data_IF_057597675710
#
_entry.id   IF_057597675710
#
_cell.length_a   1.000
_cell.length_b   1.000
_cell.length_c   1.000
_cell.angle_alpha   90.00
_cell.angle_beta   90.00
_cell.angle_gamma   90.00
#
_symmetry.space_group_name_H-M   'P 1'
#
loop_
_entity.id
_entity.type
_entity.pdbx_description
1 polymer ?
#
# COMPACT_ATOMS: atom_id res chain seq x y z
N UNK A 1 -51.26 65.72 80.07
CA UNK A 1 -50.41 66.32 80.61
C UNK A 1 -48.80 65.11 81.39
N UNK A 2 -47.62 65.08 80.28
CA UNK A 2 -46.70 64.53 80.41
C UNK A 2 -46.00 64.60 78.94
N UNK A 3 -44.87 64.96 78.73
CA UNK A 3 -44.04 64.47 77.85
C UNK A 3 -42.57 64.08 78.85
N UNK A 4 -41.92 63.60 77.74
CA UNK A 4 -40.56 62.79 77.98
C UNK A 4 -40.31 61.90 77.12
N UNK A 5 -39.79 61.90 75.77
CA UNK A 5 -38.49 62.09 75.24
C UNK A 5 -37.08 61.79 75.54
N UNK A 6 -36.50 61.29 74.73
CA UNK A 6 -35.00 61.20 74.45
C UNK A 6 -34.54 59.60 74.46
N UNK A 7 -33.44 58.65 74.00
CA UNK A 7 -32.59 59.31 72.78
C UNK A 7 -31.78 57.86 73.31
N UNK A 8 -31.45 57.61 71.68
CA UNK A 8 -29.45 56.90 71.71
C UNK A 8 -29.87 55.80 70.58
N UNK A 9 -29.15 55.14 69.96
CA UNK A 9 -28.12 55.57 69.44
C UNK A 9 -27.78 54.17 68.27
N UNK A 10 -27.76 54.90 67.11
CA UNK A 10 -27.00 54.34 65.89
C UNK A 10 -25.29 53.50 66.27
N UNK A 11 -25.96 52.19 66.35
CA UNK A 11 -24.54 51.63 65.68
C UNK A 11 -24.92 50.54 64.39
N UNK A 12 -24.08 51.89 63.26
CA UNK A 12 -24.22 50.90 61.61
C UNK A 12 -23.71 49.40 62.30
N UNK A 13 -23.50 48.35 61.55
CA UNK A 13 -22.39 47.09 61.13
C UNK A 13 -23.14 46.62 59.66
N UNK A 14 -22.23 47.17 58.51
CA UNK A 14 -22.35 46.53 57.61
C UNK A 14 -21.70 45.04 57.51
N UNK A 15 -22.68 43.80 56.62
CA UNK A 15 -21.23 43.15 56.13
C UNK A 15 -22.41 42.03 55.29
N UNK A 16 -21.94 42.28 53.78
CA UNK A 16 -22.35 42.10 52.94
C UNK A 16 -21.75 40.22 52.72
N UNK A 17 -22.73 39.38 53.48
CA UNK A 17 -22.39 38.12 53.31
C UNK A 17 -22.76 37.08 51.55
N UNK A 18 -21.88 37.41 50.72
CA UNK A 18 -21.05 36.54 49.61
C UNK A 18 -21.64 34.86 50.05
N UNK A 19 -22.17 33.87 49.81
CA UNK A 19 -21.88 34.08 48.35
C UNK A 19 -23.08 32.90 48.13
N UNK A 20 -23.11 32.35 46.84
CA UNK A 20 -24.17 31.00 46.02
C UNK A 20 -23.32 29.82 46.46
N UNK A 21 -23.69 29.20 47.27
CA UNK A 21 -22.96 27.82 47.58
C UNK A 21 -23.17 26.98 45.74
N UNK A 22 -22.92 27.11 44.95
CA UNK A 22 -22.92 26.17 43.74
C UNK A 22 -22.15 25.19 43.53
N UNK A 23 -22.51 23.93 43.76
CA UNK A 23 -21.57 22.72 43.75
C UNK A 23 -20.85 23.34 42.75
N UNK A 24 -19.13 23.47 43.15
CA UNK A 24 -18.29 23.45 42.27
C UNK A 24 -18.01 22.16 41.51
N UNK A 25 -18.42 21.52 40.33
CA UNK A 25 -17.93 21.05 39.99
C UNK A 25 -16.23 21.51 39.18
N UNK A 26 -15.33 21.18 40.19
CA UNK A 26 -13.91 21.35 39.20
C UNK A 26 -14.27 20.51 37.98
N UNK A 27 -13.94 21.48 37.06
CA UNK A 27 -13.44 20.82 35.45
C UNK A 27 -12.37 19.98 36.04
N UNK A 28 -12.14 18.57 35.80
CA UNK A 28 -11.41 18.12 35.72
C UNK A 28 -10.89 18.36 34.28
N UNK A 29 -9.97 19.13 34.53
CA UNK A 29 -9.07 19.93 33.10
C UNK A 29 -8.35 18.66 32.49
N UNK A 30 -8.27 17.28 32.32
CA UNK A 30 -7.72 16.37 32.00
C UNK A 30 -6.27 17.22 31.13
N UNK A 31 -5.30 17.25 30.88
CA UNK A 31 -4.50 17.74 30.12
C UNK A 31 -4.98 16.46 29.10
N UNK A 32 -5.83 16.67 28.15
CA UNK A 32 -5.99 15.80 26.85
C UNK A 32 -4.85 16.10 26.10
N UNK A 33 -3.71 15.30 26.12
CA UNK A 33 -2.54 15.04 25.41
C UNK A 33 -3.47 13.90 24.74
N UNK A 34 -3.93 14.00 23.54
CA UNK A 34 -4.53 13.44 22.46
C UNK A 34 -3.55 14.21 21.25
N UNK A 35 -1.85 13.36 21.56
CA UNK A 35 -1.30 13.55 20.79
C UNK A 35 -2.23 13.20 19.17
N UNK A 36 -1.21 13.90 18.13
CA UNK A 36 -1.85 14.21 16.83
C UNK A 36 -2.60 13.17 16.73
N UNK A 37 -4.46 13.11 16.47
CA UNK A 37 -5.10 12.11 15.81
C UNK A 37 -4.46 11.19 14.64
N UNK A 38 -4.36 10.23 15.32
CA UNK A 38 -3.30 9.32 13.94
C UNK A 38 -4.50 9.03 12.57
N UNK A 39 -3.59 10.16 12.36
CA UNK A 39 -3.89 9.98 10.44
C UNK A 39 -3.61 8.88 9.93
N UNK A 40 -4.88 7.87 9.93
CA UNK A 40 -4.67 6.33 9.23
C UNK A 40 -4.58 6.60 8.04
N UNK A 41 -3.48 6.82 7.66
CA UNK A 41 -2.68 6.93 6.92
C UNK A 41 -2.40 5.20 6.10
N UNK A 42 -3.50 4.42 5.18
CA UNK A 42 -3.67 3.52 4.92
C UNK A 42 -2.23 2.99 4.32
N UNK A 43 -1.88 1.47 4.71
CA UNK A 43 -0.49 0.62 4.03
C UNK A 43 1.14 1.60 4.44
N UNK A 44 1.22 2.11 6.01
CA UNK A 44 2.50 2.24 5.92
C UNK A 44 2.83 0.78 6.96
N UNK A 45 3.06 0.06 6.46
CA UNK A 45 3.93 -0.89 6.82
C UNK A 45 5.54 -0.24 7.46
N UNK A 46 5.45 0.42 9.13
CA UNK A 46 6.83 0.90 9.38
C UNK A 46 7.30 -0.69 10.50
N UNK A 47 8.38 -0.86 9.63
CA UNK A 47 9.31 -2.65 9.58
C UNK A 47 8.46 -3.25 8.75
N UNK A 48 9.88 -4.00 7.80
CA UNK A 48 9.30 -4.83 7.43
C UNK A 48 9.23 -6.58 8.64
N UNK A 49 8.48 -7.35 8.27
CA UNK A 49 8.92 -8.62 9.34
C UNK A 49 10.41 -9.12 9.08
N UNK A 50 11.45 -8.60 9.69
CA UNK A 50 12.76 -8.74 9.33
C UNK A 50 13.09 -10.23 10.25
N UNK A 51 12.36 -10.24 11.01
CA UNK A 51 12.33 -10.84 12.00
C UNK A 51 12.68 -12.27 12.10
N UNK A 52 12.24 -12.44 10.99
CA UNK A 52 11.94 -14.43 10.56
C UNK A 52 12.71 -14.85 9.31
N UNK A 53 13.18 -13.98 8.17
CA UNK A 53 13.36 -14.44 7.04
C UNK A 53 14.35 -13.56 6.10
N UNK A 54 15.63 -13.39 7.43
CA UNK A 54 16.64 -12.56 7.11
C UNK A 54 17.50 -13.63 6.83
N UNK A 55 17.90 -13.92 5.21
CA UNK A 55 18.90 -15.08 5.00
C UNK A 55 18.02 -15.97 4.30
N UNK A 56 17.40 -16.42 3.18
CA UNK A 56 17.60 -17.22 1.67
C UNK A 56 17.20 -16.65 0.55
N UNK A 57 17.70 -15.49 0.11
CA UNK A 57 16.70 -14.93 -1.82
C UNK A 57 17.64 -13.71 -2.02
N UNK A 58 17.21 -13.59 -3.19
CA UNK A 58 17.19 -11.75 -3.90
C UNK A 58 16.44 -11.08 -3.44
N UNK A 59 16.45 -9.82 -2.81
CA UNK A 59 15.68 -8.66 -2.34
C UNK A 59 14.60 -7.89 -3.59
N UNK A 60 13.30 -8.09 -3.52
CA UNK A 60 12.95 -7.76 -4.36
C UNK A 60 11.44 -6.66 -3.84
N UNK A 61 10.94 -5.90 -4.75
CA UNK A 61 9.89 -5.45 -4.57
C UNK A 61 8.43 -6.01 -5.45
N UNK A 62 7.64 -5.98 -4.72
CA UNK A 62 5.94 -6.01 -5.32
C UNK A 62 4.84 -5.25 -4.96
N UNK A 63 4.40 -4.78 -6.43
CA UNK A 63 3.73 -3.77 -5.93
C UNK A 63 1.83 -4.93 -5.79
N UNK A 64 1.92 -4.19 -4.28
CA UNK A 64 0.31 -4.58 -3.85
C UNK A 64 -1.08 -3.29 -3.52
N UNK A 65 -2.06 -3.36 -3.82
CA UNK A 65 -3.20 -2.84 -3.82
C UNK A 65 -3.36 -1.66 -2.58
N UNK A 66 -2.96 -0.86 -1.99
CA UNK A 66 -3.66 -0.30 -0.94
C UNK A 66 -4.26 0.57 -1.43
N UNK A 67 -5.22 0.88 -1.32
CA UNK A 67 -6.97 1.56 -1.39
C UNK A 67 -7.48 1.10 -2.99
N UNK A 68 -6.98 2.37 -3.89
CA UNK A 68 -6.99 2.55 -5.09
C UNK A 68 -5.95 2.80 -5.76
N UNK A 69 -4.66 2.41 -4.97
CA UNK A 69 -3.35 2.67 -5.59
C UNK A 69 -2.59 1.56 -5.45
N UNK A 70 -1.34 1.57 -6.36
CA UNK A 70 -0.61 0.65 -6.01
C UNK A 70 1.10 0.84 -5.01
N UNK A 71 1.16 0.26 -3.97
CA UNK A 71 2.34 0.70 -2.98
C UNK A 71 3.12 -0.45 -3.38
N UNK A 72 4.78 -0.30 -3.13
CA UNK A 72 5.74 -1.59 -2.97
C UNK A 72 5.76 -2.14 -1.71
N UNK A 73 6.00 -3.16 -1.07
CA UNK A 73 6.36 -4.59 -0.45
C UNK A 73 7.08 -4.95 -0.83
N UNK A 74 8.36 -5.23 0.47
CA UNK A 74 9.63 -5.77 0.44
C UNK A 74 9.65 -7.42 0.23
N UNK A 75 10.00 -7.86 -0.48
CA UNK A 75 9.94 -9.25 -0.65
C UNK A 75 11.24 -10.27 -0.94
N UNK A 76 11.42 -11.53 -0.98
CA UNK A 76 12.32 -12.51 -1.09
C UNK A 76 12.37 -13.55 -2.00
N UNK A 77 13.13 -13.63 -3.51
CA UNK A 77 12.94 -14.75 -4.78
C UNK A 77 14.19 -15.25 -4.31
N UNK A 78 13.83 -16.86 -4.90
CA UNK A 78 14.68 -17.61 -4.76
C UNK A 78 15.79 -17.50 -6.22
N UNK A 79 16.59 -17.35 -6.46
CA UNK A 79 17.32 -17.60 -7.56
C UNK A 79 18.61 -18.03 -7.79
N UNK A 80 18.51 -19.25 -8.49
CA UNK A 80 19.68 -20.14 -8.47
C UNK A 80 20.88 -19.46 -9.11
N UNK A 81 21.94 -19.42 -8.70
CA UNK A 81 23.17 -18.75 -9.28
C UNK A 81 23.68 -19.67 -10.79
N UNK A 82 24.31 -19.19 -10.93
CA UNK A 82 25.29 -19.49 -12.66
C UNK A 82 23.84 -19.71 -13.70
N UNK A 83 22.28 -19.23 -13.45
CA UNK A 83 21.73 -19.29 -14.75
C UNK A 83 21.90 -18.57 -16.18
N UNK A 84 21.78 -18.87 -16.85
CA UNK A 84 21.51 -18.05 -18.45
C UNK A 84 20.91 -16.70 -18.19
N UNK A 85 21.03 -15.85 -18.57
CA UNK A 85 20.64 -14.37 -18.88
C UNK A 85 19.26 -14.95 -18.69
N UNK A 86 18.86 -15.70 -20.16
CA UNK A 86 17.12 -15.69 -20.34
C UNK A 86 17.13 -16.38 -19.49
N UNK A 87 17.02 -17.49 -18.71
CA UNK A 87 16.61 -18.13 -17.74
C UNK A 87 16.41 -17.58 -16.49
N UNK A 88 16.92 -16.94 -16.54
CA UNK A 88 17.04 -16.21 -15.24
C UNK A 88 16.11 -15.32 -15.15
N UNK A 89 15.63 -14.19 -16.40
CA UNK A 89 14.55 -13.41 -16.20
C UNK A 89 13.39 -14.32 -15.94
N UNK A 90 13.14 -15.73 -16.89
CA UNK A 90 11.80 -16.15 -16.30
C UNK A 90 11.94 -16.61 -15.05
N UNK A 91 13.16 -17.06 -14.07
CA UNK A 91 12.86 -17.54 -12.80
C UNK A 91 12.63 -15.95 -12.09
N UNK A 92 13.04 -15.29 -12.44
CA UNK A 92 12.80 -14.11 -11.54
C UNK A 92 11.25 -13.50 -11.76
N UNK A 93 10.93 -13.56 -12.97
CA UNK A 93 9.74 -12.94 -13.55
C UNK A 93 8.48 -13.98 -12.88
N UNK A 94 8.95 -15.65 -12.57
CA UNK A 94 7.86 -16.27 -11.77
C UNK A 94 7.89 -16.26 -10.61
N UNK A 95 9.24 -16.02 -9.82
CA UNK A 95 9.46 -15.57 -8.53
C UNK A 95 8.44 -14.39 -8.14
N UNK A 96 8.83 -13.41 -8.63
CA UNK A 96 7.70 -12.18 -8.24
C UNK A 96 6.47 -12.73 -8.77
N UNK A 97 6.27 -13.15 -9.33
CA UNK A 97 4.50 -13.62 -9.69
C UNK A 97 4.25 -14.39 -8.48
N UNK A 98 4.59 -15.04 -7.90
CA UNK A 98 4.65 -16.07 -6.89
C UNK A 98 4.43 -14.95 -5.18
N UNK A 99 5.52 -14.27 -5.23
CA UNK A 99 5.49 -13.53 -4.61
C UNK A 99 4.25 -12.15 -4.48
N UNK A 100 4.72 -11.82 -5.78
CA UNK A 100 2.48 -10.56 -5.89
C UNK A 100 1.11 -11.57 -5.88
N UNK A 101 1.08 -13.22 -6.17
CA UNK A 101 -0.06 -13.75 -5.69
C UNK A 101 -0.23 -14.51 -4.40
N UNK A 102 0.58 -14.13 -3.73
CA UNK A 102 0.91 -14.74 -1.99
C UNK A 102 -0.22 -13.42 -0.85
N UNK A 103 -0.74 -14.46 -0.59
CA UNK A 103 -1.94 -13.51 0.42
C UNK A 103 -1.33 -12.70 1.34
N UNK A 104 -1.74 -11.27 1.36
CA UNK A 104 -0.68 -10.77 2.34
C UNK A 104 -0.85 -11.20 3.33
N UNK A 105 0.26 -10.69 4.56
CA UNK A 105 0.45 -11.24 5.77
C UNK A 105 -0.47 -10.60 7.09
N UNK A 106 -0.84 -10.79 7.94
CA UNK A 106 -1.27 -10.43 8.49
C UNK A 106 -1.22 -8.94 8.99
N UNK A 107 -0.16 -8.54 9.33
CA UNK A 107 0.06 -6.86 9.57
C UNK A 107 0.03 -6.69 8.19
N UNK A 108 0.44 -6.59 6.94
CA UNK A 108 -0.70 -6.27 5.94
C UNK A 108 -2.01 -6.30 5.60
N UNK A 109 -2.27 -7.16 5.84
CA UNK A 109 -4.30 -6.95 6.10
C UNK A 109 -4.44 -5.97 6.97
N UNK A 110 -3.99 -6.01 7.90
CA UNK A 110 -4.64 -4.67 8.70
C UNK A 110 -3.67 -3.72 8.83
N UNK A 111 -2.93 -3.30 8.04
CA UNK A 111 -2.61 -2.22 7.43
C UNK A 111 -3.48 -1.79 5.74
N UNK A 112 -3.95 -3.18 5.42
CA UNK A 112 -4.91 -2.58 4.29
C UNK A 112 -4.66 -2.93 2.99
N UNK A 113 -3.37 -3.53 3.10
CA UNK A 113 -3.04 -4.42 1.96
C UNK A 113 -4.05 -5.64 1.49
N UNK A 114 -3.86 -5.15 -0.36
CA UNK A 114 -4.57 -6.52 -0.72
C UNK A 114 -3.43 -6.72 -2.36
N UNK A 115 -4.19 -8.02 -2.87
CA UNK A 115 -3.54 -8.03 -4.32
C UNK A 115 -4.91 -9.00 -4.88
N UNK A 116 -4.95 -8.41 -6.04
CA UNK A 116 -6.34 -8.86 -6.86
C UNK A 116 -5.38 -10.24 -8.18
N UNK A 117 -3.98 -10.15 -8.08
CA UNK A 117 -3.23 -11.61 -8.32
C UNK A 117 -3.69 -13.06 -7.91
N UNK A 118 -4.16 -13.86 -8.32
CA UNK A 118 -4.18 -14.98 -7.99
C UNK A 118 -3.41 -16.61 -7.92
N UNK A 119 -2.97 -16.95 -7.20
CA UNK A 119 -1.95 -17.91 -7.08
C UNK A 119 -2.00 -18.78 -8.11
N UNK A 120 -1.06 -19.61 -8.82
CA UNK A 120 -1.73 -20.65 -10.10
C UNK A 120 -0.92 -20.30 -11.33
N UNK A 121 -0.79 -19.04 -11.31
CA UNK A 121 -0.46 -18.58 -12.53
C UNK A 121 0.96 -18.81 -12.45
N UNK A 122 1.44 -19.07 -13.61
CA UNK A 122 2.58 -19.21 -14.47
C UNK A 122 3.47 -18.34 -15.39
N UNK A 123 4.49 -18.18 -15.62
CA UNK A 123 5.53 -17.71 -16.35
C UNK A 123 6.09 -18.28 -17.04
N UNK A 124 6.44 -18.22 -18.53
CA UNK A 124 7.31 -19.07 -19.43
C UNK A 124 7.63 -18.39 -19.89
N UNK A 125 8.90 -18.91 -20.37
CA UNK A 125 10.22 -18.01 -21.58
C UNK A 125 9.54 -17.66 -22.93
N UNK A 126 10.22 -16.93 -24.04
CA UNK A 126 9.90 -16.58 -25.08
C UNK A 126 9.41 -17.82 -26.14
N UNK A 127 8.56 -18.22 -27.12
CA UNK A 127 8.38 -18.81 -28.11
C UNK A 127 9.51 -18.86 -29.26
N UNK A 128 9.84 -19.66 -29.97
CA UNK A 128 10.88 -19.44 -31.14
C UNK A 128 10.56 -18.37 -32.13
N UNK A 129 9.63 -17.80 -32.41
CA UNK A 129 9.74 -16.48 -32.64
C UNK A 129 9.29 -14.94 -31.95
N UNK A 130 9.02 -15.43 -31.02
CA UNK A 130 9.07 -14.14 -29.58
C UNK A 130 10.59 -13.54 -29.69
N UNK A 131 10.89 -12.22 -29.09
CA UNK A 131 11.82 -11.46 -29.06
C UNK A 131 12.12 -12.42 -27.72
N UNK A 132 13.81 -12.21 -27.44
CA UNK A 132 14.01 -12.74 -25.64
C UNK A 132 13.96 -12.26 -24.80
N UNK A 133 13.52 -11.15 -24.71
CA UNK A 133 13.02 -10.58 -23.59
C UNK A 133 11.93 -10.95 -23.22
N UNK A 134 10.44 -11.50 -24.24
CA UNK A 134 9.07 -11.47 -23.63
C UNK A 134 9.05 -12.41 -23.07
N UNK A 135 8.15 -12.44 -22.30
CA UNK A 135 7.59 -13.21 -20.97
C UNK A 135 5.86 -13.36 -21.42
N UNK A 136 5.92 -15.18 -20.94
CA UNK A 136 4.62 -15.35 -21.67
C UNK A 136 3.77 -15.98 -20.38
N UNK A 137 2.58 -15.42 -19.94
CA UNK A 137 1.80 -15.59 -18.49
C UNK A 137 0.77 -17.22 -19.02
N UNK A 138 0.42 -17.63 -18.26
CA UNK A 138 -0.62 -18.59 -18.37
C UNK A 138 -1.78 -18.68 -18.16
N UNK A 139 -2.34 -17.09 -18.61
CA UNK A 139 -2.95 -16.61 -18.40
C UNK A 139 -3.40 -15.23 -19.82
N UNK A 140 -3.96 -14.73 -20.67
CA UNK A 140 -4.14 -13.62 -21.17
C UNK A 140 -3.71 -12.57 -20.47
N UNK A 141 -3.06 -11.45 -20.93
CA UNK A 141 -2.91 -10.33 -20.41
C UNK A 141 -4.33 -9.68 -20.44
N UNK A 142 -4.92 -9.83 -21.43
CA UNK A 142 -5.95 -9.24 -21.59
C UNK A 142 -7.11 -9.79 -20.91
N UNK A 143 -6.99 -10.98 -20.04
CA UNK A 143 -8.01 -11.60 -19.99
C UNK A 143 -8.19 -11.04 -17.94
N UNK A 144 -6.93 -10.33 -17.91
CA UNK A 144 -6.70 -10.11 -15.98
C UNK A 144 -7.56 -8.69 -15.98
N UNK A 145 -8.52 -8.30 -14.88
CA UNK A 145 -8.42 -7.00 -14.24
C UNK A 145 -7.41 -6.26 -14.63
N UNK A 146 -7.89 -4.63 -14.62
CA UNK A 146 -6.92 -4.01 -14.55
C UNK A 146 -5.95 -3.86 -13.68
N UNK A 147 -6.75 -4.17 -12.25
CA UNK A 147 -5.85 -3.81 -11.08
C UNK A 147 -4.58 -5.46 -11.30
N UNK A 148 -5.36 -6.04 -11.39
CA UNK A 148 -4.12 -7.65 -11.96
C UNK A 148 -3.17 -7.33 -12.80
N UNK A 149 -3.66 -6.68 -13.88
CA UNK A 149 -2.63 -6.51 -15.11
C UNK A 149 -1.46 -5.73 -14.76
N UNK A 150 -1.96 -4.24 -13.56
CA UNK A 150 -1.05 -3.13 -13.66
C UNK A 150 -0.37 -3.55 -12.17
N UNK A 151 -0.79 -4.62 -11.04
CA UNK A 151 0.11 -5.08 -10.36
C UNK A 151 1.18 -5.97 -11.12
N UNK A 152 0.77 -6.87 -12.12
CA UNK A 152 1.82 -7.25 -12.24
C UNK A 152 2.90 -6.83 -13.23
N UNK A 153 2.47 -5.81 -14.14
CA UNK A 153 3.06 -4.82 -15.01
C UNK A 153 4.42 -4.24 -14.06
N UNK A 154 3.71 -3.44 -13.11
CA UNK A 154 4.51 -2.78 -12.14
C UNK A 154 5.10 -3.04 -11.54
N UNK A 155 5.70 -4.66 -11.13
CA UNK A 155 6.20 -5.79 -10.58
C UNK A 155 7.62 -6.10 -11.23
N UNK A 156 7.17 -6.28 -12.88
CA UNK A 156 8.11 -6.86 -13.37
C UNK A 156 8.51 -5.90 -14.13
N UNK A 157 7.95 -4.34 -14.35
CA UNK A 157 9.08 -3.65 -14.45
C UNK A 157 10.04 -2.86 -14.04
N UNK A 158 9.99 -2.70 -12.20
CA UNK A 158 10.85 -2.63 -11.20
C UNK A 158 11.90 -3.49 -10.82
N UNK A 159 12.28 -4.50 -12.13
CA UNK A 159 12.99 -5.28 -11.46
C UNK A 159 13.49 -6.31 -12.61
N UNK A 160 14.38 -7.48 -12.60
CA UNK A 160 15.17 -7.96 -13.47
C UNK A 160 14.59 -8.43 -14.76
N UNK A 161 13.42 -8.81 -14.59
CA UNK A 161 12.57 -9.13 -15.48
C UNK A 161 12.08 -7.90 -16.78
N UNK A 162 11.94 -6.87 -16.31
CA UNK A 162 12.02 -5.77 -17.87
C UNK A 162 13.04 -5.89 -18.37
N UNK A 163 12.43 -4.76 -19.86
CA UNK A 163 13.55 -4.66 -20.41
C UNK A 163 14.29 -3.00 -20.18
N UNK A 164 15.63 -2.92 -20.80
CA UNK A 164 16.37 -2.03 -20.54
C UNK A 164 16.30 -0.35 -20.31
N UNK A 165 14.36 -0.34 -21.03
CA UNK A 165 13.88 0.79 -20.79
C UNK A 165 12.54 0.91 -19.28
N UNK A 166 12.43 -0.20 -18.88
CA UNK A 166 11.74 -0.45 -18.05
C UNK A 166 10.44 -1.13 -18.38
N UNK A 167 10.42 -1.41 -19.51
CA UNK A 167 8.98 -1.87 -19.97
C UNK A 167 8.93 -3.30 -20.47
N UNK A 168 8.05 -4.41 -20.24
CA UNK A 168 8.14 -5.79 -20.14
C UNK A 168 7.14 -6.22 -21.37
N UNK A 169 7.52 -6.89 -22.02
CA UNK A 169 6.53 -7.70 -23.05
C UNK A 169 6.13 -8.64 -22.57
N UNK A 170 4.49 -8.90 -22.37
CA UNK A 170 3.84 -9.83 -22.13
C UNK A 170 2.92 -10.39 -22.88
N UNK A 171 2.94 -11.75 -22.93
CA UNK A 171 2.06 -12.48 -23.47
C UNK A 171 1.27 -13.40 -23.22
N UNK A 172 -0.04 -14.12 -23.88
CA UNK A 172 -0.49 -15.29 -23.20
C UNK A 172 -0.20 -16.33 -23.61
N UNK A 173 -1.07 -17.65 -23.26
CA UNK A 173 -0.48 -19.11 -23.79
C UNK A 173 -1.19 -19.17 -24.74
N UNK A 174 -1.83 -18.17 -25.35
CA UNK A 174 -2.57 -18.33 -26.95
C UNK A 174 -0.98 -17.89 -28.16
N UNK A 175 -1.65 -17.71 -29.35
CA UNK A 175 -1.02 -17.19 -29.96
C UNK A 175 -0.84 -16.01 -30.41
N UNK A 176 -2.09 -15.37 -29.51
CA UNK A 176 -2.06 -13.50 -29.70
C UNK A 176 -0.71 -12.78 -29.55
N UNK A 177 -0.74 -11.84 -30.19
CA UNK A 177 0.04 -10.62 -30.58
C UNK A 177 1.20 -10.43 -29.04
N UNK A 178 2.21 -10.60 -29.06
CA UNK A 178 2.59 -9.41 -27.80
C UNK A 178 2.95 -8.39 -27.58
N UNK A 179 2.69 -7.74 -26.69
CA UNK A 179 2.14 -6.59 -26.16
C UNK A 179 3.58 -5.88 -25.13
N UNK A 180 4.47 -4.98 -25.69
CA UNK A 180 4.78 -3.87 -24.64
C UNK A 180 4.10 -3.10 -23.51
N UNK A 181 3.93 -3.45 -22.45
CA UNK A 181 3.76 -2.88 -21.31
C UNK A 181 4.44 -1.84 -20.66
N UNK A 182 4.04 -0.71 -20.09
CA UNK A 182 4.51 0.07 -19.55
C UNK A 182 3.93 0.41 -17.65
N UNK A 183 4.41 0.75 -16.88
CA UNK A 183 4.36 1.21 -15.40
C UNK A 183 4.68 2.43 -15.19
N UNK A 184 3.08 3.67 -15.33
CA UNK A 184 3.55 4.77 -15.60
C UNK A 184 3.01 5.38 -14.49
N UNK A 185 3.05 6.33 -13.47
CA UNK A 185 2.44 7.16 -12.54
C UNK A 185 0.96 6.91 -12.38
N UNK A 186 0.61 6.95 -13.31
CA UNK A 186 -1.05 6.89 -13.32
C UNK A 186 -1.95 5.73 -13.40
N UNK A 187 -1.21 4.59 -13.42
CA UNK A 187 -0.89 3.25 -13.36
C UNK A 187 -0.94 3.16 -11.98
N UNK A 188 -0.33 3.60 -10.96
CA UNK A 188 0.78 3.42 -10.10
C UNK A 188 -0.81 4.08 -8.97
N UNK A 189 -1.26 5.45 -9.76
CA UNK A 189 -2.08 6.24 -8.49
C UNK A 189 -3.91 5.47 -8.48
N UNK A 190 -3.83 5.18 -9.77
CA UNK A 190 -5.13 4.61 -10.25
C UNK A 190 -5.58 3.45 -10.94
N UNK A 191 -4.34 2.12 -11.00
CA UNK A 191 -4.98 0.87 -11.56
C UNK A 191 -6.11 0.57 -11.94
N UNK A 192 -7.01 1.27 -11.30
CA UNK A 192 -8.46 0.03 -11.57
C UNK A 192 -9.11 0.74 -13.08
N UNK A 193 -8.62 2.38 -12.97
CA UNK A 193 -9.25 3.31 -14.12
C UNK A 193 -8.54 2.99 -15.20
N UNK A 194 -6.76 3.30 -15.03
CA UNK A 194 -5.92 3.59 -15.41
C UNK A 194 -5.46 1.99 -16.06
N UNK A 195 -5.19 1.28 -17.07
CA UNK A 195 -4.82 0.27 -17.37
C UNK A 195 -3.17 0.54 -17.71
N UNK A 196 -2.05 -0.39 -17.80
CA UNK A 196 -1.37 -0.32 -18.62
C UNK A 196 -0.71 0.20 -20.09
N UNK A 197 -0.65 1.62 -20.37
CA UNK A 197 -0.45 1.52 -21.37
C UNK A 197 0.26 0.71 -22.27
N UNK A 198 0.44 0.72 -23.78
CA UNK A 198 1.29 -0.59 -24.16
C UNK A 198 0.65 -0.66 -26.03
N UNK A 199 1.75 -1.16 -26.75
CA UNK A 199 1.64 -1.02 -28.09
C UNK A 199 2.16 -2.90 -28.32
N UNK A 200 1.63 -3.24 -29.47
CA UNK A 200 1.96 -4.22 -30.09
C UNK A 200 3.11 -4.46 -30.60
N UNK A 201 4.41 -5.86 -30.21
CA UNK A 201 5.70 -5.88 -31.02
C UNK A 201 5.35 -6.07 -32.00
N UNK A 202 5.94 -5.49 -32.62
CA UNK A 202 6.09 -6.24 -34.76
C UNK A 202 7.60 -6.70 -34.95
N UNK A 203 8.60 -6.48 -34.34
CA UNK A 203 10.15 -6.62 -34.61
C UNK A 203 10.25 -7.95 -33.72
N UNK A 204 10.39 -9.44 -33.88
CA UNK A 204 10.95 -10.37 -33.24
C UNK A 204 12.13 -11.01 -34.18
#
# INVERSE_FOLDING_TARGET
MTVRRRYGSAVALPLLGLLLAGCGIRATEVPTDFGAAPSRVPCTLTEPDVSTQAARGVPVQVFLLCGSSLVTVDRAVQVPDGTADVQRRVIVAQGLLDQLAESPSSGERDAGYTTDVRGGMTVSGPRAKDPKDALRLSNSPADLTSYALAQIVCTFSDSAAAEGDGSVILGGPDGTPLRRYECTDDVRTDPGTKAPPSSEVTDG
#
